data_IF_094823948237
#
_entry.id   IF_094823948237
#
_cell.length_a   1.000
_cell.length_b   1.000
_cell.length_c   1.000
_cell.angle_alpha   90.00
_cell.angle_beta   90.00
_cell.angle_gamma   90.00
#
_symmetry.space_group_name_H-M   'P 1'
#
loop_
_entity.id
_entity.type
_entity.pdbx_description
1 polymer ?
#
# COMPACT_ATOMS: atom_id res chain seq x y z
N UNK A 1 6.35 -7.21 16.56
CA UNK A 1 6.49 -6.84 15.35
C UNK A 1 7.46 -5.90 14.42
N UNK A 2 7.99 -6.59 13.44
CA UNK A 2 8.98 -5.49 12.99
C UNK A 2 8.50 -4.80 11.75
N UNK A 3 9.03 -3.27 11.90
CA UNK A 3 8.44 -2.59 10.67
C UNK A 3 9.78 -2.20 9.77
N UNK A 4 9.48 -1.84 8.94
CA UNK A 4 10.21 -0.94 7.32
C UNK A 4 9.26 0.15 7.03
N UNK A 5 9.75 1.41 7.17
CA UNK A 5 9.22 3.07 6.90
C UNK A 5 9.81 2.91 5.34
N UNK A 6 8.78 2.74 4.60
CA UNK A 6 9.20 3.05 3.29
C UNK A 6 9.35 4.32 2.42
N UNK A 7 10.35 4.86 1.32
CA UNK A 7 10.23 5.54 1.44
C UNK A 7 9.98 5.63 -0.17
N UNK A 8 9.39 6.32 -1.15
CA UNK A 8 8.91 6.56 -2.06
C UNK A 8 9.69 6.28 -3.03
N UNK A 9 10.92 7.00 -3.27
CA UNK A 9 12.09 6.34 -4.12
C UNK A 9 12.31 5.13 -3.93
N UNK A 10 12.63 4.21 -2.57
CA UNK A 10 12.44 3.05 -2.23
C UNK A 10 11.34 2.48 -3.30
N UNK A 11 10.25 2.56 -2.98
CA UNK A 11 9.35 1.71 -3.91
C UNK A 11 9.28 1.68 -5.02
N UNK A 12 9.60 2.47 -6.10
CA UNK A 12 9.56 2.93 -7.40
C UNK A 12 10.92 2.33 -8.02
N UNK A 13 11.98 2.60 -7.18
CA UNK A 13 13.21 1.38 -7.68
C UNK A 13 13.08 0.23 -7.55
N UNK A 14 12.37 -0.44 -6.20
CA UNK A 14 12.02 -2.01 -6.28
C UNK A 14 10.99 -2.37 -7.68
N UNK A 15 10.45 -1.70 -8.56
CA UNK A 15 9.26 -1.52 -9.49
C UNK A 15 10.42 -1.52 -10.59
N UNK A 16 11.36 -1.09 -10.47
CA UNK A 16 12.76 -0.80 -11.63
C UNK A 16 11.90 0.36 -12.38
N UNK A 17 11.78 1.47 -11.60
CA UNK A 17 11.70 2.74 -12.36
C UNK A 17 12.67 3.86 -12.22
N UNK A 18 13.21 4.73 -13.27
CA UNK A 18 14.04 5.08 -12.82
C UNK A 18 13.93 6.46 -12.47
N UNK A 19 14.43 6.41 -10.68
CA UNK A 19 14.23 7.42 -9.81
C UNK A 19 14.56 8.90 -9.88
N UNK A 20 15.70 8.77 -10.87
CA UNK A 20 16.43 10.13 -11.40
C UNK A 20 15.59 11.04 -12.11
N UNK A 21 14.74 10.62 -13.01
CA UNK A 21 13.28 11.06 -13.75
C UNK A 21 12.33 11.70 -12.72
N UNK A 22 12.13 11.19 -11.84
CA UNK A 22 10.89 11.44 -10.99
C UNK A 22 10.78 12.27 -10.52
N UNK A 23 9.60 13.38 -10.59
CA UNK A 23 9.64 15.04 -9.84
C UNK A 23 9.18 14.74 -8.23
N UNK A 24 10.27 15.34 -7.43
CA UNK A 24 9.80 15.68 -6.12
C UNK A 24 8.85 15.94 -5.77
N UNK A 25 7.86 15.37 -5.11
CA UNK A 25 6.78 15.38 -4.34
C UNK A 25 6.92 15.90 -3.17
N UNK A 26 6.61 17.88 -3.03
CA UNK A 26 6.98 18.68 -2.03
C UNK A 26 6.30 18.33 -0.91
N UNK A 27 6.16 18.32 0.73
CA UNK A 27 5.32 18.42 1.44
C UNK A 27 6.07 17.27 2.64
N UNK A 28 5.38 17.86 3.84
CA UNK A 28 5.60 16.72 4.81
C UNK A 28 4.78 15.39 5.29
N UNK A 29 5.06 14.52 5.20
CA UNK A 29 4.43 13.21 5.43
C UNK A 29 3.13 13.42 6.49
N UNK A 30 2.23 13.01 6.65
CA UNK A 30 1.15 13.03 8.13
C UNK A 30 0.59 11.84 8.59
N UNK A 31 1.21 11.10 7.44
CA UNK A 31 0.98 9.27 7.39
C UNK A 31 2.09 8.92 6.90
N UNK A 32 2.54 7.77 8.13
CA UNK A 32 3.73 6.93 7.89
C UNK A 32 3.61 6.00 7.02
N UNK A 33 4.68 5.83 5.38
CA UNK A 33 4.15 4.62 5.00
C UNK A 33 4.99 3.22 5.36
N UNK A 34 4.94 2.54 6.38
CA UNK A 34 4.93 0.90 6.41
C UNK A 34 4.49 -0.41 5.49
N UNK A 35 5.74 -1.19 5.88
CA UNK A 35 5.71 -2.62 5.45
C UNK A 35 5.90 -3.40 7.06
N UNK A 36 5.09 -4.38 6.87
CA UNK A 36 6.01 -5.90 7.84
C UNK A 36 7.04 -6.32 7.21
N UNK A 37 8.22 -6.52 7.89
CA UNK A 37 9.21 -7.36 7.81
C UNK A 37 8.75 -8.97 8.20
N UNK A 38 9.64 -9.56 7.71
CA UNK A 38 9.07 -10.85 7.78
C UNK A 38 10.41 -11.71 8.67
N UNK A 39 10.68 -12.79 9.46
CA UNK A 39 11.08 -12.95 10.60
C UNK A 39 12.57 -13.05 9.75
N UNK A 40 13.08 -12.90 8.93
CA UNK A 40 14.37 -12.74 8.47
C UNK A 40 15.08 -11.22 8.93
N UNK A 41 13.57 -10.44 8.74
CA UNK A 41 14.36 -8.96 8.53
C UNK A 41 14.58 -8.01 7.60
N UNK A 42 15.11 -9.08 6.36
CA UNK A 42 14.93 -8.80 5.16
C UNK A 42 13.95 -7.80 4.29
N UNK A 43 14.28 -6.51 4.04
CA UNK A 43 12.90 -5.92 3.41
C UNK A 43 12.61 -6.60 2.06
N UNK A 44 13.41 -6.78 0.96
CA UNK A 44 13.48 -7.48 0.06
C UNK A 44 12.29 -8.93 0.23
N UNK A 45 12.38 -9.79 0.84
CA UNK A 45 11.72 -10.83 1.52
C UNK A 45 10.49 -10.65 2.03
N UNK A 46 9.72 -9.07 2.18
CA UNK A 46 8.55 -8.55 2.37
C UNK A 46 7.84 -9.14 1.39
N UNK A 47 6.52 -9.58 1.35
CA UNK A 47 5.31 -9.73 0.75
C UNK A 47 5.32 -8.74 -0.37
N UNK A 48 5.00 -7.54 0.20
CA UNK A 48 4.73 -6.42 -0.75
C UNK A 48 5.98 -6.22 -1.96
N UNK A 49 7.18 -6.11 -1.46
CA UNK A 49 8.31 -5.74 -2.16
C UNK A 49 8.68 -6.94 -3.27
N UNK A 50 8.18 -8.12 -2.54
CA UNK A 50 8.36 -9.28 -3.55
C UNK A 50 7.16 -9.42 -4.98
N UNK A 51 5.59 -9.22 -4.44
CA UNK A 51 5.07 -8.65 -5.27
C UNK A 51 5.45 -7.44 -6.34
N UNK A 52 5.84 -5.90 -5.92
CA UNK A 52 5.95 -5.29 -6.49
C UNK A 52 7.03 -5.70 -7.79
N UNK A 53 7.79 -6.85 -7.49
CA UNK A 53 9.53 -6.74 -8.47
C UNK A 53 8.88 -7.92 -8.95
N UNK A 54 7.64 -9.06 -9.13
CA UNK A 54 7.15 -9.86 -9.94
C UNK A 54 5.93 -9.20 -10.69
N UNK A 55 5.10 -7.91 -10.37
CA UNK A 55 3.82 -7.98 -10.74
C UNK A 55 3.72 -6.60 -11.48
N UNK A 56 5.24 -5.65 -11.12
CA UNK A 56 5.29 -4.55 -11.97
C UNK A 56 6.41 -4.75 -12.59
N UNK A 57 6.30 -5.92 -13.76
CA UNK A 57 7.10 -6.03 -14.55
C UNK A 57 7.45 -5.06 -16.08
N UNK A 58 5.82 -4.93 -15.93
CA UNK A 58 6.07 -4.54 -17.72
C UNK A 58 5.89 -2.54 -17.50
N UNK A 59 6.21 -2.01 -19.12
CA UNK A 59 6.40 -0.71 -18.50
C UNK A 59 4.86 -0.14 -18.54
N UNK A 60 3.70 -0.64 -18.90
CA UNK A 60 2.66 -0.43 -18.71
C UNK A 60 1.74 -0.61 -17.29
N UNK A 61 2.63 -1.81 -16.75
CA UNK A 61 2.55 -1.99 -15.23
C UNK A 61 2.59 -1.04 -14.50
N UNK A 62 4.30 -0.47 -15.05
CA UNK A 62 5.31 0.61 -14.03
C UNK A 62 4.71 1.86 -13.81
N UNK A 63 3.99 2.24 -15.26
CA UNK A 63 3.10 3.74 -15.41
C UNK A 63 1.96 3.57 -14.37
N UNK A 64 1.48 2.94 -14.26
CA UNK A 64 0.34 2.59 -13.23
C UNK A 64 0.36 2.35 -11.92
N UNK A 65 1.37 1.57 -11.45
CA UNK A 65 2.41 1.71 -10.23
C UNK A 65 2.39 2.98 -9.86
N UNK A 66 3.60 3.48 -10.83
CA UNK A 66 3.72 4.80 -10.19
C UNK A 66 2.89 5.95 -9.93
N UNK A 67 1.96 6.17 -10.88
CA UNK A 67 0.78 6.60 -10.53
C UNK A 67 -0.03 6.61 -9.30
N UNK A 68 0.18 5.14 -8.98
CA UNK A 68 -0.42 4.72 -7.44
C UNK A 68 0.04 5.74 -6.25
N UNK A 69 1.50 5.02 -6.84
CA UNK A 69 2.24 5.40 -5.65
C UNK A 69 2.07 7.20 -5.43
N UNK A 70 2.40 7.79 -6.28
CA UNK A 70 2.57 9.02 -6.74
C UNK A 70 1.01 9.35 -5.61
N UNK A 71 0.31 9.07 -5.96
CA UNK A 71 -1.26 9.49 -5.55
C UNK A 71 -1.36 9.75 -3.94
N UNK A 72 -0.97 7.83 -3.35
CA UNK A 72 -1.08 7.56 -2.10
C UNK A 72 0.28 8.88 -1.98
N UNK A 73 1.01 8.87 -1.96
CA UNK A 73 2.14 9.60 -1.05
C UNK A 73 1.37 11.32 -1.13
N UNK A 74 1.39 11.98 -2.60
CA UNK A 74 0.50 13.05 -2.13
C UNK A 74 -0.34 13.14 -1.32
N UNK A 75 -1.73 12.09 -1.06
CA UNK A 75 -2.20 11.81 -0.28
C UNK A 75 -1.87 11.92 1.20
N UNK A 76 -0.88 11.28 1.34
CA UNK A 76 -0.38 11.22 2.61
C UNK A 76 0.13 12.80 3.52
N UNK A 77 0.20 13.37 2.98
CA UNK A 77 0.64 14.71 3.15
C UNK A 77 -0.68 15.89 3.55
N UNK A 78 -1.65 15.61 3.50
CA UNK A 78 -3.32 15.35 4.34
C UNK A 78 -3.82 14.61 5.03
N UNK A 79 -4.03 15.40 6.11
CA UNK A 79 -5.07 14.63 7.38
C UNK A 79 -5.58 13.84 7.30
N UNK A 80 -6.76 14.21 6.07
CA UNK A 80 -7.83 13.10 5.63
C UNK A 80 -7.00 12.91 3.99
N UNK A 81 -6.16 12.02 4.02
CA UNK A 81 -5.72 11.26 2.74
C UNK A 81 -6.73 10.49 1.80
N UNK A 82 -7.72 10.45 2.51
CA UNK A 82 -8.44 9.85 1.91
C UNK A 82 -9.25 10.83 0.23
N UNK A 83 -9.37 12.19 1.20
CA UNK A 83 -10.18 13.48 -0.15
C UNK A 83 -8.98 13.33 -1.62
N UNK A 84 -7.83 13.49 -1.42
CA UNK A 84 -6.94 13.21 -2.18
C UNK A 84 -7.54 12.81 -3.25
N UNK A 85 -8.39 11.02 -3.17
CA UNK A 85 -8.52 10.42 -3.95
C UNK A 85 -10.20 10.94 -4.99
N UNK A 86 -10.91 12.02 -4.04
CA UNK A 86 -12.12 12.12 -4.58
C UNK A 86 -12.15 12.38 -6.47
N UNK A 87 -11.14 13.22 -6.46
CA UNK A 87 -10.82 14.16 -8.06
C UNK A 87 -9.26 13.16 -8.68
N UNK A 88 -8.95 11.86 -8.30
CA UNK A 88 -8.20 11.76 -8.38
C UNK A 88 -8.40 10.32 -9.81
N UNK A 89 -7.38 10.24 -10.42
CA UNK A 89 -7.47 9.01 -11.36
C UNK A 89 -7.48 7.44 -10.84
N UNK A 90 -6.51 7.55 -9.72
CA UNK A 90 -6.26 6.56 -8.85
C UNK A 90 -7.84 6.68 -7.80
N UNK A 91 -8.20 5.32 -7.98
CA UNK A 91 -9.21 5.12 -7.10
C UNK A 91 -8.67 4.51 -5.35
N UNK A 92 -9.49 4.77 -4.93
CA UNK A 92 -9.02 4.77 -3.35
C UNK A 92 -10.45 3.63 -2.92
N UNK A 93 -10.60 2.31 -2.64
CA UNK A 93 -12.16 2.02 -1.97
C UNK A 93 -11.80 0.51 -1.16
N UNK A 94 -12.63 -0.11 -0.53
CA UNK A 94 -12.71 -0.83 0.11
C UNK A 94 -12.43 -2.16 -0.75
N UNK A 95 -11.57 -3.47 -0.30
CA UNK A 95 -11.38 -4.46 -1.29
C UNK A 95 -11.82 -5.58 -0.69
N UNK A 96 -11.91 -5.44 1.16
CA UNK A 96 -12.35 -6.33 1.73
C UNK A 96 -12.82 -6.20 2.89
N UNK A 97 -13.85 -6.28 3.68
CA UNK A 97 -14.31 -5.97 5.06
C UNK A 97 -14.55 -7.27 5.80
N UNK A 98 -13.79 -7.14 6.99
CA UNK A 98 -14.11 -8.25 8.09
C UNK A 98 -14.72 -7.73 9.71
N UNK A 99 -14.54 -8.63 10.13
CA UNK A 99 -14.94 -8.25 11.72
C UNK A 99 -13.80 -8.26 12.56
N UNK A 100 -12.74 -7.46 13.80
CA UNK A 100 -12.00 -8.25 14.06
C UNK A 100 -12.54 -7.16 15.61
N UNK A 101 -12.14 -7.80 16.49
CA UNK A 101 -11.86 -6.72 18.06
C UNK A 101 -13.64 -5.88 18.19
N UNK A 102 -14.39 -6.67 17.74
CA UNK A 102 -15.92 -5.54 17.78
C UNK A 102 -16.33 -4.54 16.73
N UNK A 103 -15.13 -4.53 15.82
CA UNK A 103 -15.22 -3.65 15.06
C UNK A 103 -14.91 -3.95 13.61
N UNK A 104 -15.87 -3.18 12.16
CA UNK A 104 -15.42 -4.02 10.83
C UNK A 104 -14.27 -3.21 10.32
N UNK A 105 -13.33 -3.88 9.99
CA UNK A 105 -11.88 -3.56 9.31
C UNK A 105 -12.02 -3.52 8.34
N UNK A 106 -11.30 -3.09 7.37
CA UNK A 106 -11.11 -2.67 5.86
C UNK A 106 -9.94 -2.60 5.09
N UNK A 107 -10.03 -3.69 4.72
CA UNK A 107 -8.70 -3.94 3.85
C UNK A 107 -9.13 -3.16 2.27
N UNK A 108 -8.17 -1.67 2.25
CA UNK A 108 -8.05 -0.84 1.04
C UNK A 108 -7.27 -1.10 -0.52
N UNK A 109 -7.64 -0.93 -1.37
CA UNK A 109 -6.72 -0.33 -2.85
C UNK A 109 -7.22 0.28 -3.28
N UNK A 110 -5.82 0.93 -3.56
CA UNK A 110 -5.82 1.77 -4.81
C UNK A 110 -5.90 1.16 -6.38
N UNK A 111 -6.34 1.89 -6.96
CA UNK A 111 -6.62 1.20 -8.41
C UNK A 111 -6.58 2.61 -9.54
N UNK A 112 -5.20 1.91 -10.62
CA UNK A 112 -5.15 2.52 -11.97
C UNK A 112 -5.64 1.92 -13.12
N UNK A 113 -6.62 2.42 -13.83
CA UNK A 113 -7.10 1.01 -15.02
C UNK A 113 -8.06 0.08 -14.20
N UNK A 114 -8.04 -0.97 -15.03
CA UNK A 114 -8.84 -1.92 -14.13
C UNK A 114 -8.36 -2.99 -13.51
N UNK A 115 -7.05 -3.41 -14.07
CA UNK A 115 -6.30 -4.40 -13.57
C UNK A 115 -5.05 -4.12 -12.19
N UNK A 116 -4.46 -3.27 -12.42
CA UNK A 116 -3.25 -3.33 -11.40
C UNK A 116 -4.03 -2.86 -10.24
N UNK A 117 -3.44 -3.38 -8.92
CA UNK A 117 -4.11 -2.43 -7.55
C UNK A 117 -2.76 -2.73 -6.27
N UNK A 118 -2.77 -1.63 -5.62
CA UNK A 118 -1.97 -1.82 -4.65
C UNK A 118 -3.13 -1.86 -3.27
N UNK A 119 -2.80 -2.97 -2.17
CA UNK A 119 -3.55 -3.42 -0.87
C UNK A 119 -2.51 -2.66 0.22
N UNK A 120 -3.21 -2.00 0.71
CA UNK A 120 -3.32 -0.98 1.91
C UNK A 120 -4.08 -1.22 2.75
N UNK A 121 -3.43 -0.73 3.88
CA UNK A 121 -4.06 -0.36 5.24
C UNK A 121 -3.79 0.82 6.15
N UNK A 122 -5.02 1.57 6.32
CA UNK A 122 -4.62 2.93 7.21
C UNK A 122 -4.59 2.81 8.58
N UNK A 123 -3.55 2.66 9.57
CA UNK A 123 -4.16 2.54 10.54
C UNK A 123 -3.50 3.86 11.72
N UNK A 124 -4.57 4.39 12.37
CA UNK A 124 -4.49 5.37 13.51
C UNK A 124 -4.15 4.94 14.82
N UNK A 125 -2.98 4.52 15.19
CA UNK A 125 -3.12 3.94 16.64
C UNK A 125 -2.12 5.05 17.88
N UNK A 126 -1.54 4.84 18.79
CA UNK A 126 -1.18 5.56 20.01
C UNK A 126 0.62 6.07 19.42
N UNK A 127 0.73 5.79 18.50
CA UNK A 127 2.53 5.90 18.28
C UNK A 127 1.98 6.79 16.83
N UNK A 128 1.01 6.95 16.25
CA UNK A 128 0.54 7.76 15.15
C UNK A 128 -0.32 7.19 13.85
N UNK A 129 -0.01 7.99 12.89
CA UNK A 129 -0.36 8.00 11.81
C UNK A 129 -0.20 6.74 10.65
N UNK A 130 -0.37 5.60 10.25
CA UNK A 130 0.58 4.50 9.33
C UNK A 130 -0.46 4.01 8.32
N UNK A 131 0.42 3.56 7.01
CA UNK A 131 -0.61 3.43 6.15
C UNK A 131 0.37 2.22 5.61
N UNK A 132 0.01 0.70 5.91
CA UNK A 132 0.46 -0.54 5.73
C UNK A 132 0.36 -0.64 4.53
N UNK A 133 1.36 -1.13 3.19
CA UNK A 133 1.35 -1.23 2.14
C UNK A 133 1.56 -3.33 2.30
N UNK A 134 0.82 -3.71 2.19
CA UNK A 134 0.93 -5.23 1.92
C UNK A 134 1.28 -5.79 0.59
N UNK A 135 0.52 -5.35 -0.21
CA UNK A 135 0.95 -6.12 -2.11
C UNK A 135 0.32 -5.27 -3.15
N UNK A 136 1.18 -5.27 -4.14
CA UNK A 136 0.71 -4.91 -5.05
C UNK A 136 0.56 -6.14 -6.18
N UNK A 137 -1.01 -6.19 -6.84
CA UNK A 137 -1.19 -7.35 -8.17
C UNK A 137 -1.80 -6.81 -9.39
N UNK A 138 -1.57 -7.54 -10.33
CA UNK A 138 -2.03 -7.44 -11.87
C UNK A 138 -3.54 -8.29 -11.65
N UNK A 139 -4.65 -8.07 -11.90
CA UNK A 139 -5.66 -8.76 -11.83
C UNK A 139 -6.38 -8.28 -13.18
N UNK A 140 -6.43 -9.94 -13.52
CA UNK A 140 -7.69 -10.25 -14.12
C UNK A 140 -9.02 -10.28 -13.85
N UNK A 141 -8.96 -10.57 -12.80
CA UNK A 141 -10.60 -10.70 -12.29
C UNK A 141 -10.83 -9.57 -11.15
N UNK A 142 -12.09 -9.06 -11.17
CA UNK A 142 -12.79 -7.75 -10.89
C UNK A 142 -12.88 -7.82 -8.95
N UNK A 143 -12.88 -9.60 -8.52
CA UNK A 143 -13.14 -8.99 -7.45
C UNK A 143 -11.54 -9.43 -6.39
N UNK A 144 -10.98 -9.06 -5.38
CA UNK A 144 -9.88 -9.71 -4.55
C UNK A 144 -10.12 -11.19 -4.15
N UNK A 145 -8.67 -11.63 -4.68
CA UNK A 145 -8.77 -13.16 -4.72
C UNK A 145 -8.42 -13.50 -3.23
N UNK A 146 -9.04 -14.76 -2.85
CA UNK A 146 -9.15 -15.30 -0.93
C UNK A 146 -7.75 -14.96 -0.49
N UNK A 147 -6.70 -15.43 -1.10
CA UNK A 147 -5.52 -15.87 -0.40
C UNK A 147 -4.72 -14.41 -0.03
N UNK A 148 -5.31 -13.02 -1.11
CA UNK A 148 -4.78 -11.93 -0.40
C UNK A 148 -5.84 -11.16 0.53
N UNK A 149 -7.14 -11.35 0.06
CA UNK A 149 -8.21 -11.23 1.88
C UNK A 149 -7.44 -12.21 2.87
N UNK A 150 -7.25 -13.66 3.10
CA UNK A 150 -6.57 -13.90 4.46
C UNK A 150 -5.42 -13.42 4.86
N UNK A 151 -4.51 -12.94 4.01
CA UNK A 151 -3.00 -12.83 4.62
C UNK A 151 -3.28 -11.04 5.21
N UNK A 152 -4.31 -10.47 4.17
CA UNK A 152 -4.41 -9.11 4.77
C UNK A 152 -5.15 -8.91 5.82
N UNK A 153 -6.39 -9.86 6.41
CA UNK A 153 -6.58 -10.05 7.38
C UNK A 153 -6.04 -10.26 9.00
N UNK A 154 -5.59 -11.19 8.36
CA UNK A 154 -4.23 -11.90 9.26
C UNK A 154 -2.94 -10.91 9.79
N UNK A 155 -2.74 -10.07 8.53
CA UNK A 155 -1.63 -8.80 8.71
C UNK A 155 -1.90 -8.01 10.38
N UNK A 156 -3.40 -7.42 9.63
CA UNK A 156 -4.63 -6.39 10.09
C UNK A 156 -4.40 -6.18 11.79
N UNK A 157 -4.80 -7.56 11.94
CA UNK A 157 -5.26 -8.14 13.20
C UNK A 157 -4.03 -8.32 13.92
N UNK A 158 -2.87 -8.19 13.61
CA UNK A 158 -1.40 -8.57 14.08
C UNK A 158 -1.39 -6.81 14.15
N UNK A 159 -1.41 -6.06 13.59
CA UNK A 159 -1.30 -4.45 13.93
C UNK A 159 -2.04 -4.12 14.48
N UNK A 160 -3.70 -4.29 14.69
CA UNK A 160 -4.23 -4.04 15.71
C UNK A 160 -4.03 -4.38 17.37
N UNK A 161 -3.57 -5.86 17.56
CA UNK A 161 -3.17 -6.56 18.50
C UNK A 161 -1.88 -5.81 18.36
N UNK A 162 -0.59 -5.33 17.77
CA UNK A 162 0.30 -4.99 18.20
C UNK A 162 -0.11 -3.75 19.03
N UNK A 163 -0.87 -2.57 18.96
CA UNK A 163 -1.39 -1.87 18.76
C UNK A 163 -0.10 -0.48 19.09
N UNK A 164 -0.04 0.00 18.05
CA UNK A 164 1.40 0.69 17.89
C UNK A 164 0.53 2.07 17.68
#
# INVERSE_FOLDING_TARGET
MKLHRLSRTYILDKAGINTAKIVSINGTLKWEPVMILPASGLPEKAVFIKSVMADVNENSKRAHFMAMIDAIFSGMMLDDFSKYFANSVVKYKVAHSFKHAGKTENLRELKHGNKDRIYLYPYTGKMGRFVFFFEAAHKNQQQTETAVKERAEELIKKVIEANL
#
